data_IF_795697913347
#
_entry.id   IF_795697913347
#
_cell.length_a   1.000
_cell.length_b   1.000
_cell.length_c   1.000
_cell.angle_alpha   90.00
_cell.angle_beta   90.00
_cell.angle_gamma   90.00
#
_symmetry.space_group_name_H-M   'P 1'
#
loop_
_entity.id
_entity.type
_entity.pdbx_description
1 polymer ?
#
# COMPACT_ATOMS: atom_id res chain seq x y z
N UNK A 1 -57.37 33.15 1.81
CA UNK A 1 -56.98 32.58 0.27
C UNK A 1 -55.16 32.43 0.37
N UNK A 2 -54.99 31.53 1.10
CA UNK A 2 -53.37 32.08 0.95
C UNK A 2 -52.72 30.66 1.90
N UNK A 3 -53.42 30.22 3.00
CA UNK A 3 -52.59 29.43 3.37
C UNK A 3 -52.27 28.18 2.29
N UNK A 4 -53.31 27.34 1.46
CA UNK A 4 -53.12 26.45 0.63
C UNK A 4 -52.10 26.35 -0.44
N UNK A 5 -51.96 27.57 -0.94
CA UNK A 5 -50.19 28.09 -1.51
C UNK A 5 -48.71 27.75 -0.82
N UNK A 6 -49.05 28.16 0.69
CA UNK A 6 -47.83 28.07 1.19
C UNK A 6 -47.71 26.41 1.20
N UNK A 7 -48.39 25.32 1.69
CA UNK A 7 -48.49 24.17 1.68
C UNK A 7 -48.12 23.45 0.51
N UNK A 8 -48.17 23.85 -0.76
CA UNK A 8 -47.63 23.50 -2.00
C UNK A 8 -46.27 23.67 -2.32
N UNK A 9 -46.23 25.22 -2.23
CA UNK A 9 -44.83 25.52 -2.08
C UNK A 9 -43.34 25.13 -1.34
N UNK A 10 -44.00 24.64 -0.12
CA UNK A 10 -42.92 24.21 0.88
C UNK A 10 -43.05 22.32 0.44
N UNK A 11 -44.14 21.84 -0.10
CA UNK A 11 -44.04 20.50 -0.94
C UNK A 11 -42.99 20.11 -1.99
N UNK A 12 -42.95 21.74 -2.83
CA UNK A 12 -41.68 21.56 -3.94
C UNK A 12 -40.72 21.83 -3.34
N UNK A 13 -40.70 22.60 -2.20
CA UNK A 13 -39.40 22.94 -1.90
C UNK A 13 -38.68 21.50 -1.39
N UNK A 14 -39.81 20.45 -0.61
CA UNK A 14 -39.14 19.33 0.02
C UNK A 14 -38.43 18.36 -0.63
N UNK A 15 -39.71 18.52 -1.94
CA UNK A 15 -39.25 17.09 -2.85
C UNK A 15 -38.19 17.88 -3.79
N UNK A 16 -37.79 19.11 -4.16
CA UNK A 16 -36.11 19.66 -4.70
C UNK A 16 -34.95 19.05 -3.27
N UNK A 17 -35.14 19.85 -2.34
CA UNK A 17 -34.47 19.29 -1.22
C UNK A 17 -33.79 18.12 -0.77
N UNK A 18 -34.64 17.41 -1.50
CA UNK A 18 -34.83 15.65 -1.21
C UNK A 18 -33.61 14.76 -2.54
N UNK A 19 -34.04 15.63 -3.78
CA UNK A 19 -33.52 15.05 -4.88
C UNK A 19 -32.23 15.75 -4.89
N UNK A 20 -31.76 16.92 -4.22
CA UNK A 20 -30.43 17.56 -4.00
C UNK A 20 -29.77 16.80 -2.88
N UNK A 21 -30.40 16.47 -1.82
CA UNK A 21 -29.58 15.95 -1.23
C UNK A 21 -29.15 13.60 -1.64
N UNK A 22 -29.92 13.27 -2.23
CA UNK A 22 -30.47 12.19 -2.82
C UNK A 22 -28.97 12.56 -4.02
N UNK A 23 -29.02 12.91 -4.81
CA UNK A 23 -27.84 13.43 -5.89
C UNK A 23 -26.54 13.66 -5.13
N UNK A 24 -26.46 14.29 -3.82
CA UNK A 24 -25.39 14.39 -3.30
C UNK A 24 -24.69 13.37 -2.64
N UNK A 25 -25.54 12.50 -1.94
CA UNK A 25 -25.29 11.33 -1.47
C UNK A 25 -24.87 10.60 -2.22
N UNK A 26 -25.35 9.88 -3.38
CA UNK A 26 -24.67 9.12 -4.56
C UNK A 26 -23.46 9.56 -5.23
N UNK A 27 -23.12 10.93 -5.41
CA UNK A 27 -22.07 11.56 -5.52
C UNK A 27 -20.69 11.07 -4.61
N UNK A 28 -21.37 11.40 -3.58
CA UNK A 28 -20.07 10.70 -2.03
C UNK A 28 -19.99 9.51 -2.19
N UNK A 29 -21.04 8.69 -2.51
CA UNK A 29 -20.77 6.77 -2.67
C UNK A 29 -20.11 6.43 -3.46
N UNK A 30 -20.02 7.22 -5.02
CA UNK A 30 -19.48 7.00 -6.02
C UNK A 30 -17.87 7.63 -6.02
N UNK A 31 -17.64 8.80 -5.36
CA UNK A 31 -16.09 9.13 -4.47
C UNK A 31 -15.45 8.38 -4.14
N UNK A 32 -16.01 7.46 -2.56
CA UNK A 32 -15.64 6.44 -1.79
C UNK A 32 -15.41 5.12 -2.58
N UNK A 33 -16.55 4.51 -3.23
CA UNK A 33 -16.12 3.37 -3.66
C UNK A 33 -14.86 3.31 -4.70
N UNK A 34 -15.05 4.67 -5.55
CA UNK A 34 -13.27 5.08 -6.31
C UNK A 34 -12.15 5.14 -5.67
N UNK A 35 -12.31 6.04 -4.06
CA UNK A 35 -10.99 5.75 -3.69
C UNK A 35 -10.68 4.12 -3.06
N UNK A 36 -11.59 3.74 -3.05
CA UNK A 36 -11.56 2.19 -2.13
C UNK A 36 -11.16 1.13 -2.98
N UNK A 37 -11.05 1.05 -4.27
CA UNK A 37 -10.08 0.55 -5.69
C UNK A 37 -8.38 0.72 -5.50
N UNK A 38 -8.28 2.42 -5.12
CA UNK A 38 -6.92 2.62 -5.06
C UNK A 38 -6.15 2.13 -4.56
N UNK A 39 -7.21 1.63 -3.04
CA UNK A 39 -5.95 1.67 -1.53
C UNK A 39 -5.93 0.43 -1.30
N UNK A 40 -6.76 -0.32 -2.44
CA UNK A 40 -6.95 -2.52 -2.57
C UNK A 40 -5.11 -2.35 -3.75
N UNK A 41 -4.72 -1.66 -4.45
CA UNK A 41 -3.63 -2.33 -5.31
C UNK A 41 -2.73 -2.97 -4.19
N UNK A 42 -2.32 -3.74 -5.12
CA UNK A 42 -1.01 -4.81 -4.14
C UNK A 42 0.26 -4.06 -4.79
N UNK A 43 1.31 -4.23 -3.42
CA UNK A 43 2.61 -3.52 -3.93
C UNK A 43 3.25 -4.77 -3.84
N UNK A 44 4.16 -5.26 -4.70
CA UNK A 44 5.54 -6.17 -4.12
C UNK A 44 6.59 -5.61 -3.64
N UNK A 45 7.38 -6.21 -2.62
CA UNK A 45 8.36 -5.45 -2.26
C UNK A 45 9.67 -6.42 -2.67
N UNK A 46 10.51 -5.92 -3.22
CA UNK A 46 11.49 -6.56 -3.49
C UNK A 46 12.94 -6.18 -2.24
N UNK A 47 14.01 -7.24 -2.34
CA UNK A 47 15.23 -6.87 -1.73
C UNK A 47 16.23 -6.76 -3.34
N UNK A 48 16.78 -6.23 -3.36
CA UNK A 48 17.77 -5.55 -4.57
C UNK A 48 19.18 -5.76 -4.40
N UNK A 49 19.72 -6.64 -4.42
CA UNK A 49 21.46 -6.33 -4.69
C UNK A 49 21.97 -6.14 -5.81
N UNK A 50 22.48 -5.24 -6.12
CA UNK A 50 22.92 -4.59 -7.45
C UNK A 50 24.01 -5.02 -7.40
N UNK A 51 25.21 -5.63 -6.52
CA UNK A 51 26.35 -6.03 -6.86
C UNK A 51 26.38 -7.38 -7.49
N UNK A 52 25.69 -8.29 -7.37
CA UNK A 52 25.49 -9.98 -7.77
C UNK A 52 24.40 -9.33 -8.53
N UNK A 53 23.08 -9.02 -8.32
CA UNK A 53 22.26 -8.89 -10.11
C UNK A 53 21.21 -9.35 -9.19
N UNK A 54 21.03 -9.82 -8.01
CA UNK A 54 20.01 -10.53 -6.90
C UNK A 54 18.73 -9.90 -6.69
N UNK A 55 17.84 -10.17 -6.89
CA UNK A 55 16.45 -9.76 -6.63
C UNK A 55 15.43 -10.52 -6.01
N UNK A 56 14.98 -10.69 -4.63
CA UNK A 56 14.36 -11.65 -3.54
C UNK A 56 13.20 -10.74 -3.77
N UNK A 57 11.73 -11.28 -4.24
CA UNK A 57 10.61 -10.68 -4.40
C UNK A 57 10.02 -11.27 -2.85
N UNK A 58 8.88 -10.37 -1.73
CA UNK A 58 9.03 -11.27 -0.74
C UNK A 58 7.65 -11.81 -1.04
N UNK A 59 7.55 -12.63 -0.23
CA UNK A 59 5.61 -13.44 -0.59
C UNK A 59 4.70 -12.96 -0.66
N UNK A 60 4.70 -11.87 0.54
CA UNK A 60 3.32 -11.38 0.61
C UNK A 60 3.24 -9.86 -0.09
N UNK A 61 2.45 -9.39 -0.92
CA UNK A 61 2.12 -8.65 -1.43
C UNK A 61 1.44 -7.53 -0.40
N UNK A 62 1.62 -6.14 0.23
CA UNK A 62 1.06 -5.40 0.65
C UNK A 62 0.23 -4.21 0.14
N UNK A 63 -0.86 -4.51 0.67
CA UNK A 63 -1.90 -2.96 0.05
C UNK A 63 -1.43 -2.09 0.07
N UNK A 64 -1.63 -1.10 -0.81
CA UNK A 64 -1.28 0.02 -0.88
C UNK A 64 -1.22 1.47 0.57
N UNK A 65 -2.63 1.30 0.68
CA UNK A 65 -2.92 1.70 1.92
C UNK A 65 -2.50 0.89 3.39
N UNK A 66 -1.65 0.03 3.03
CA UNK A 66 -1.14 -0.24 4.75
C UNK A 66 0.48 -0.59 4.39
N UNK A 67 0.88 0.05 3.22
CA UNK A 67 2.49 0.19 2.78
C UNK A 67 2.80 1.28 3.93
N UNK A 68 3.15 0.93 4.47
CA UNK A 68 3.93 1.64 6.09
C UNK A 68 5.41 1.18 6.16
N UNK A 69 6.09 1.54 6.88
CA UNK A 69 7.61 1.56 7.62
C UNK A 69 6.93 -0.03 8.86
N UNK A 70 6.12 -0.36 9.17
CA UNK A 70 6.01 -0.58 10.56
C UNK A 70 5.31 -2.19 9.84
N UNK A 71 5.02 -2.00 8.86
CA UNK A 71 4.25 -3.20 8.43
C UNK A 71 5.35 -3.79 7.48
N UNK A 72 6.33 -3.33 6.47
CA UNK A 72 7.43 -3.67 5.69
C UNK A 72 8.63 -4.08 6.66
N UNK A 73 8.86 -3.27 8.32
CA UNK A 73 9.43 -3.97 9.04
C UNK A 73 8.57 -5.27 9.43
N UNK A 74 7.56 -5.76 9.52
CA UNK A 74 7.14 -6.93 10.14
C UNK A 74 7.38 -8.31 9.26
N UNK A 75 7.10 -7.80 8.06
CA UNK A 75 7.77 -8.56 6.65
C UNK A 75 8.86 -8.61 6.78
N UNK A 76 9.76 -8.30 6.96
CA UNK A 76 11.05 -8.48 7.31
C UNK A 76 11.42 -9.67 8.23
N UNK A 77 10.88 -8.80 9.47
CA UNK A 77 11.08 -10.44 10.58
C UNK A 77 10.02 -11.16 10.98
N UNK A 78 9.20 -11.68 9.60
CA UNK A 78 8.79 -13.47 9.49
C UNK A 78 9.96 -13.79 8.84
N UNK A 79 11.22 -13.49 8.04
CA UNK A 79 12.26 -13.69 7.08
C UNK A 79 13.15 -14.73 7.96
N UNK A 80 13.34 -15.98 7.70
CA UNK A 80 14.33 -17.51 8.07
C UNK A 80 15.60 -16.51 7.93
N UNK A 81 16.18 -15.86 9.07
CA UNK A 81 17.09 -15.81 9.74
C UNK A 81 18.16 -16.91 9.75
N UNK A 82 19.94 -16.58 9.54
CA UNK A 82 20.77 -17.86 10.04
C UNK A 82 20.46 -17.82 11.27
N UNK A 83 20.82 -17.16 12.46
CA UNK A 83 20.75 -17.01 13.26
C UNK A 83 19.40 -16.56 14.11
N UNK A 84 19.10 -18.27 15.00
CA UNK A 84 17.77 -18.22 15.93
C UNK A 84 17.57 -16.96 16.77
N UNK A 85 16.40 -15.73 16.28
CA UNK A 85 16.46 -14.74 17.34
C UNK A 85 16.83 -13.34 17.34
N UNK A 86 18.03 -13.70 16.27
CA UNK A 86 18.34 -12.25 15.97
C UNK A 86 17.82 -11.38 15.25
N UNK A 87 17.75 -10.27 15.24
CA UNK A 87 17.40 -9.08 14.89
C UNK A 87 17.70 -8.92 13.28
N UNK A 88 17.02 -8.54 12.38
CA UNK A 88 17.94 -8.46 11.12
C UNK A 88 18.16 -6.90 11.33
N UNK A 89 19.88 -6.38 10.52
CA UNK A 89 20.30 -5.20 10.73
C UNK A 89 19.67 -4.96 8.84
N UNK A 90 19.59 -4.00 8.29
CA UNK A 90 19.48 -3.38 6.79
C UNK A 90 19.43 -2.17 6.76
N UNK A 91 20.81 -1.59 6.39
CA UNK A 91 21.18 -0.63 6.04
C UNK A 91 20.26 0.19 4.83
N UNK A 92 19.89 -0.30 4.13
CA UNK A 92 18.69 -0.07 2.76
C UNK A 92 17.86 0.78 4.12
N UNK A 93 17.02 -0.10 4.95
CA UNK A 93 15.92 1.14 5.03
C UNK A 93 16.06 2.07 5.70
N UNK A 94 16.98 2.70 6.63
CA UNK A 94 17.96 3.63 6.29
C UNK A 94 17.53 4.97 5.81
N UNK A 95 18.19 4.64 4.65
CA UNK A 95 17.93 5.53 3.71
C UNK A 95 17.28 6.63 3.47
N UNK A 96 17.11 8.07 3.32
CA UNK A 96 16.26 8.83 2.92
C UNK A 96 15.09 8.52 1.63
N UNK A 97 16.35 7.98 0.52
CA UNK A 97 15.60 7.62 -0.63
C UNK A 97 14.79 6.57 -0.65
N UNK A 98 14.86 5.98 0.78
CA UNK A 98 13.96 4.15 0.45
C UNK A 98 12.81 5.10 1.11
N UNK A 99 12.59 5.85 2.12
CA UNK A 99 11.23 6.27 2.83
C UNK A 99 10.93 7.23 1.41
N UNK A 100 11.35 8.02 0.77
CA UNK A 100 10.95 8.63 -0.44
C UNK A 100 10.23 8.01 -1.63
N UNK A 101 11.02 6.88 -1.39
CA UNK A 101 10.11 5.73 -3.02
C UNK A 101 9.04 5.13 -2.17
N UNK A 102 8.66 4.81 -0.48
CA UNK A 102 7.62 4.03 0.02
C UNK A 102 6.59 5.21 -0.07
N UNK A 103 6.97 6.65 0.16
CA UNK A 103 5.56 7.37 0.15
C UNK A 103 5.36 7.24 -1.11
N UNK A 104 6.07 7.58 -2.27
CA UNK A 104 5.76 7.85 -3.65
C UNK A 104 4.95 6.49 -4.06
N UNK A 105 5.36 5.25 -3.88
CA UNK A 105 4.56 3.91 -3.91
C UNK A 105 3.02 4.28 -3.28
N UNK A 106 2.94 4.76 -2.28
CA UNK A 106 1.74 4.98 -1.32
C UNK A 106 0.62 5.83 -2.54
N UNK A 107 1.59 6.63 -3.27
CA UNK A 107 0.33 7.90 -3.29
C UNK A 107 0.48 7.17 -5.22
N UNK A 108 1.45 7.70 -6.04
CA UNK A 108 1.33 7.25 -7.46
C UNK A 108 0.96 5.52 -7.66
N UNK A 109 0.01 5.62 -8.74
CA UNK A 109 -0.82 4.48 -9.28
C UNK A 109 -0.11 3.22 -10.70
N UNK A 110 1.24 4.37 -10.52
CA UNK A 110 2.19 3.85 -11.56
C UNK A 110 3.25 2.72 -10.74
N UNK A 111 3.21 2.66 -9.95
CA UNK A 111 4.52 2.18 -8.86
C UNK A 111 3.80 0.86 -8.65
N UNK A 112 4.19 -0.09 -8.65
CA UNK A 112 3.64 -1.94 -8.18
C UNK A 112 4.49 -2.61 -7.79
N UNK A 113 5.94 -1.97 -7.39
CA UNK A 113 7.25 -2.50 -6.75
C UNK A 113 7.91 -1.44 -5.77
N UNK A 114 8.06 -1.72 -5.23
CA UNK A 114 9.12 -1.00 -3.82
C UNK A 114 10.57 -1.67 -3.81
N UNK A 115 11.44 -1.17 -4.16
CA UNK A 115 12.75 -2.14 -3.81
C UNK A 115 13.69 -1.66 -2.63
N UNK A 116 13.60 -2.06 -1.95
CA UNK A 116 15.24 -2.32 -0.56
C UNK A 116 16.61 -2.53 -1.23
N UNK A 117 17.07 -1.24 -1.37
CA UNK A 117 18.85 -1.73 -1.60
C UNK A 117 19.43 -2.37 -0.45
N UNK A 118 19.64 -3.48 -1.01
CA UNK A 118 20.61 -4.57 0.11
C UNK A 118 21.77 -4.59 -0.01
N UNK A 119 22.93 -4.77 0.71
CA UNK A 119 24.31 -5.39 0.21
C UNK A 119 24.57 -6.62 0.57
N UNK A 120 25.74 -7.35 0.21
CA UNK A 120 25.58 -8.55 0.26
C UNK A 120 25.50 -9.20 1.78
N UNK A 121 26.21 -8.02 2.24
CA UNK A 121 26.53 -8.39 4.05
C UNK A 121 25.10 -8.48 4.75
N UNK A 122 24.31 -7.96 4.05
CA UNK A 122 22.89 -7.96 4.30
C UNK A 122 21.91 -9.10 4.34
N UNK A 123 22.11 -9.30 2.90
CA UNK A 123 21.27 -10.85 2.76
C UNK A 123 22.51 -11.94 3.01
N UNK A 124 23.26 -11.83 3.53
CA UNK A 124 24.30 -12.97 4.38
C UNK A 124 23.29 -13.38 5.40
N UNK A 125 23.00 -12.18 6.17
CA UNK A 125 22.46 -12.45 7.58
C UNK A 125 20.83 -13.39 7.48
N UNK A 126 20.16 -14.07 6.35
CA UNK A 126 19.15 -14.32 5.68
C UNK A 126 19.54 -16.10 5.38
N UNK A 127 18.70 -17.33 5.81
CA UNK A 127 19.18 -18.28 5.47
C UNK A 127 18.47 -18.52 3.82
N UNK A 128 19.43 -18.61 2.87
CA UNK A 128 19.53 -18.36 1.82
C UNK A 128 18.51 -19.37 1.15
N UNK A 129 18.88 -20.70 1.38
CA UNK A 129 18.15 -21.71 1.43
C UNK A 129 16.18 -22.15 1.93
N UNK A 130 16.42 -21.14 2.77
CA UNK A 130 14.80 -21.17 2.92
C UNK A 130 14.42 -19.55 2.30
N UNK A 131 14.86 -18.95 2.29
CA UNK A 131 14.52 -17.75 1.58
C UNK A 131 13.86 -17.95 -0.25
N UNK A 132 14.57 -18.78 -0.47
CA UNK A 132 14.69 -19.28 -2.04
C UNK A 132 13.25 -20.02 -1.88
N UNK A 133 12.58 -20.94 -0.69
CA UNK A 133 11.47 -21.34 -0.58
C UNK A 133 9.83 -20.56 -0.36
N UNK A 134 10.72 -19.18 0.56
CA UNK A 134 9.17 -18.03 0.27
C UNK A 134 9.32 -17.18 -0.11
N UNK A 135 10.68 -16.82 -1.06
CA UNK A 135 10.56 -15.59 -1.86
C UNK A 135 10.83 -16.34 -3.38
N UNK A 136 9.97 -14.93 -4.50
CA UNK A 136 10.22 -15.44 -5.80
C UNK A 136 11.38 -14.53 -5.98
N UNK A 137 12.65 -15.34 -6.37
CA UNK A 137 13.96 -14.92 -6.71
C UNK A 137 13.89 -14.89 -8.30
N UNK A 138 14.57 -13.90 -8.35
CA UNK A 138 15.07 -13.37 -10.16
C UNK A 138 16.49 -12.70 -10.09
N UNK A 139 17.44 -13.63 -11.31
CA UNK A 139 18.02 -12.62 -11.32
C UNK A 139 18.18 -11.59 -12.41
N UNK A 140 18.41 -9.96 -12.05
CA UNK A 140 18.48 -9.12 -13.39
C UNK A 140 19.75 -8.67 -14.10
#
# INVERSE_FOLDING_TARGET
MTWGFFWEQLDRFGIIIGLITGVITMLIWLHLKWREKKDNDLIAVNLLDLSVGYKATLPCKIRRKNLTRAELQGLLGMLPMNEKGKRYELDGLNHVDFFSSLEKAQVSRDIYEVNILCTNDDLMQFDKARLETFCEISEI
#
